data_IF_855150128435
#
_entry.id   IF_855150128435
#
_cell.length_a   1.000
_cell.length_b   1.000
_cell.length_c   1.000
_cell.angle_alpha   90.00
_cell.angle_beta   90.00
_cell.angle_gamma   90.00
#
_symmetry.space_group_name_H-M   'P 1'
#
loop_
_entity.id
_entity.type
_entity.pdbx_description
1 polymer ?
#
# COMPACT_ATOMS: atom_id res chain seq x y z
N UNK A 1 -16.54 -0.93 -26.33
CA UNK A 1 -16.36 -1.49 -25.44
C UNK A 1 -16.09 -0.20 -24.08
N UNK A 2 -17.22 0.53 -24.05
CA UNK A 2 -17.32 1.88 -23.13
C UNK A 2 -17.10 1.39 -21.71
N UNK A 3 -16.32 2.07 -21.10
CA UNK A 3 -16.13 2.85 -19.52
C UNK A 3 -16.62 2.06 -18.71
N UNK A 4 -15.44 1.41 -17.64
CA UNK A 4 -15.45 1.56 -16.54
C UNK A 4 -13.93 2.29 -15.78
N UNK A 5 -13.94 3.78 -16.14
CA UNK A 5 -13.39 4.22 -15.10
C UNK A 5 -14.34 4.46 -13.78
N UNK A 6 -13.49 3.41 -12.70
CA UNK A 6 -14.39 3.55 -11.41
C UNK A 6 -13.39 4.07 -10.75
N UNK A 7 -13.61 5.37 -11.24
CA UNK A 7 -13.68 7.00 -9.99
C UNK A 7 -13.84 5.92 -8.61
N UNK A 8 -12.62 5.75 -8.14
CA UNK A 8 -12.08 5.30 -6.64
C UNK A 8 -12.44 7.06 -6.01
N UNK A 9 -13.83 7.07 -5.53
CA UNK A 9 -13.84 8.06 -4.62
C UNK A 9 -12.70 8.36 -3.76
N UNK A 10 -12.17 9.42 -4.16
CA UNK A 10 -11.42 10.39 -3.59
C UNK A 10 -11.99 10.90 -1.78
N UNK A 11 -12.93 10.25 -1.15
CA UNK A 11 -13.16 10.31 -0.28
C UNK A 11 -11.60 9.93 0.86
N UNK A 12 -11.28 11.33 1.72
CA UNK A 12 -10.72 11.50 2.67
C UNK A 12 -9.95 9.97 3.44
N UNK A 13 -8.56 9.44 3.02
CA UNK A 13 -8.24 8.45 3.53
C UNK A 13 -7.59 8.77 4.70
N UNK A 14 -8.55 9.26 5.46
CA UNK A 14 -8.40 9.27 7.54
C UNK A 14 -8.01 7.73 7.72
N UNK A 15 -6.45 7.67 8.39
CA UNK A 15 -6.32 6.53 9.16
C UNK A 15 -7.82 5.87 9.58
N UNK A 16 -7.93 4.95 8.69
CA UNK A 16 -9.08 3.39 8.76
C UNK A 16 -8.45 2.63 10.34
N UNK A 17 -9.15 2.38 11.29
CA UNK A 17 -9.16 1.43 12.02
C UNK A 17 -8.98 0.36 10.98
N UNK A 18 -7.72 -0.39 11.06
CA UNK A 18 -7.87 -1.96 10.38
C UNK A 18 -9.36 -2.43 10.85
N UNK A 19 -9.89 -3.22 9.56
CA UNK A 19 -10.48 -4.52 10.04
C UNK A 19 -10.20 -5.46 11.31
N UNK A 20 -10.93 -6.03 12.30
CA UNK A 20 -10.50 -6.78 13.41
C UNK A 20 -10.76 -7.92 12.57
N UNK A 21 -9.40 -8.25 12.19
CA UNK A 21 -8.69 -9.34 11.51
C UNK A 21 -8.07 -10.06 12.94
N UNK A 22 -8.71 -10.64 13.52
CA UNK A 22 -8.06 -11.77 14.52
C UNK A 22 -6.56 -11.80 14.47
N UNK A 23 -5.47 -11.51 15.09
CA UNK A 23 -3.87 -12.15 14.86
C UNK A 23 -3.61 -13.50 14.41
N UNK A 24 -4.30 -13.99 14.33
CA UNK A 24 -4.12 -15.85 14.05
C UNK A 24 -4.35 -16.28 12.69
N UNK A 25 -5.40 -15.12 11.49
CA UNK A 25 -5.40 -15.65 10.36
C UNK A 25 -4.99 -14.21 9.84
N UNK A 26 -4.05 -13.93 9.05
CA UNK A 26 -3.68 -12.61 8.07
C UNK A 26 -4.42 -13.49 6.86
N UNK A 27 -5.30 -13.02 6.15
CA UNK A 27 -5.87 -13.36 4.83
C UNK A 27 -4.54 -13.16 3.71
N UNK A 28 -4.34 -14.08 2.91
CA UNK A 28 -3.15 -13.91 1.86
C UNK A 28 -3.40 -12.83 1.15
N UNK A 29 -4.81 -12.29 1.24
CA UNK A 29 -5.21 -10.82 0.35
C UNK A 29 -4.79 -9.53 1.13
N UNK A 30 -4.54 -9.72 2.50
CA UNK A 30 -4.01 -8.53 3.57
C UNK A 30 -2.85 -8.18 3.15
N UNK A 31 -2.18 -7.29 2.61
CA UNK A 31 -0.91 -7.43 2.20
C UNK A 31 -0.38 -6.09 2.21
N UNK A 32 0.56 -5.30 1.67
CA UNK A 32 1.23 -4.08 2.08
C UNK A 32 0.50 -2.91 0.81
N UNK A 33 0.30 -3.71 -0.28
CA UNK A 33 -0.59 -2.58 -0.91
C UNK A 33 -1.64 -2.45 -0.95
N UNK A 34 -2.22 -3.74 -0.56
CA UNK A 34 -4.09 -3.59 0.38
C UNK A 34 -4.09 -2.74 1.02
N UNK A 35 -3.44 -2.85 2.08
CA UNK A 35 -3.71 -1.55 3.50
C UNK A 35 -3.22 -0.62 2.95
N UNK A 36 -1.87 0.23 2.25
CA UNK A 36 -1.90 1.47 1.72
C UNK A 36 -3.33 1.77 1.48
N UNK A 37 -3.49 1.01 0.10
CA UNK A 37 -4.98 1.60 -0.63
C UNK A 37 -6.40 1.68 0.34
N UNK A 38 -6.41 0.91 1.14
CA UNK A 38 -7.76 1.34 1.93
C UNK A 38 -7.13 2.18 3.30
N UNK A 39 -5.96 2.77 3.70
CA UNK A 39 -5.66 3.80 4.72
C UNK A 39 -5.33 2.80 5.69
N UNK A 40 -5.62 1.81 6.14
CA UNK A 40 -4.63 0.78 6.85
C UNK A 40 -2.97 1.08 7.69
N UNK A 41 -3.06 2.26 7.54
CA UNK A 41 -1.34 2.61 7.84
C UNK A 41 -0.99 2.07 9.10
N UNK A 42 -1.36 1.77 10.28
CA UNK A 42 -1.05 1.50 11.54
C UNK A 42 -0.83 -0.02 11.43
N UNK A 43 -1.01 -0.61 10.72
CA UNK A 43 -0.61 -2.12 10.52
C UNK A 43 0.32 -2.37 9.38
N UNK A 44 0.42 -1.26 9.13
CA UNK A 44 2.06 -1.66 7.81
C UNK A 44 3.43 -1.84 8.38
N UNK A 45 3.28 -1.64 9.47
CA UNK A 45 4.58 -2.26 10.34
C UNK A 45 4.85 -3.53 10.99
N UNK A 46 3.71 -4.10 11.14
CA UNK A 46 2.98 -5.24 11.95
C UNK A 46 3.25 -5.91 9.86
N UNK A 47 3.15 -6.21 9.14
CA UNK A 47 2.97 -6.60 7.81
C UNK A 47 4.14 -6.75 7.43
N UNK A 48 5.27 -5.67 7.61
CA UNK A 48 6.49 -5.97 6.97
C UNK A 48 7.49 -6.92 8.00
N UNK A 49 6.83 -7.00 9.54
CA UNK A 49 7.89 -7.65 10.38
C UNK A 49 7.21 -9.11 10.30
N UNK A 50 6.30 -9.40 9.49
CA UNK A 50 5.42 -10.59 9.16
C UNK A 50 6.17 -11.50 7.68
N UNK A 51 7.32 -10.93 7.40
CA UNK A 51 7.96 -10.83 6.00
C UNK A 51 7.02 -10.85 4.55
N UNK A 52 6.19 -10.31 4.37
CA UNK A 52 6.02 -9.61 3.59
C UNK A 52 6.96 -9.45 2.70
N UNK A 53 6.87 -9.72 1.07
CA UNK A 53 7.71 -8.11 0.13
C UNK A 53 7.39 -7.21 0.34
N UNK A 54 8.57 -6.60 0.21
CA UNK A 54 7.88 -4.74 0.43
C UNK A 54 8.05 -4.43 -1.27
N UNK A 55 7.83 -5.42 -1.95
CA UNK A 55 8.34 -5.03 -3.31
C UNK A 55 6.49 -5.61 -4.27
N UNK A 56 5.69 -6.28 -3.44
CA UNK A 56 4.61 -6.98 -3.77
C UNK A 56 3.86 -5.85 -4.38
N UNK A 57 3.69 -6.27 -5.70
CA UNK A 57 2.86 -5.62 -6.85
C UNK A 57 1.17 -5.74 -6.80
N UNK A 58 0.31 -4.60 -6.89
CA UNK A 58 -0.71 -4.96 -6.92
C UNK A 58 -1.37 -5.34 -8.33
N UNK A 59 -2.72 -5.00 -8.76
CA UNK A 59 -3.41 -5.46 -9.84
C UNK A 59 -2.70 -4.43 -10.87
N UNK A 60 -2.00 -3.21 -10.77
CA UNK A 60 -1.78 -2.15 -11.50
C UNK A 60 -0.10 -2.18 -11.61
N UNK A 61 0.54 -3.06 -10.91
CA UNK A 61 2.02 -3.38 -10.84
C UNK A 61 2.23 -2.45 -10.28
N UNK A 62 1.84 -1.50 -9.25
CA UNK A 62 2.07 -0.30 -8.16
C UNK A 62 2.62 -1.14 -7.12
N UNK A 63 4.42 -1.31 -6.94
CA UNK A 63 4.85 -1.27 -5.52
C UNK A 63 4.21 -1.01 -4.22
N UNK A 64 4.47 -1.22 -2.75
CA UNK A 64 3.92 -0.38 -2.01
C UNK A 64 4.55 0.92 -1.55
N UNK A 65 5.62 1.51 -2.70
CA UNK A 65 6.08 2.14 -2.32
C UNK A 65 6.10 3.53 -3.49
N UNK A 66 5.45 3.20 -4.59
CA UNK A 66 4.81 3.46 -5.57
C UNK A 66 3.43 4.08 -4.75
N UNK A 67 2.74 3.37 -4.45
CA UNK A 67 1.92 3.96 -3.45
C UNK A 67 1.27 4.59 -2.70
N UNK A 68 2.74 5.26 -1.77
CA UNK A 68 2.56 6.35 -0.96
C UNK A 68 3.00 7.58 -1.42
N UNK A 69 2.87 7.76 -2.65
CA UNK A 69 3.02 9.06 -3.98
C UNK A 69 1.31 9.42 -3.73
N UNK A 70 0.18 8.40 -3.64
CA UNK A 70 -1.06 8.45 -3.49
C UNK A 70 -1.76 8.90 -2.26
N UNK A 71 -1.18 8.63 -1.13
CA UNK A 71 -1.51 9.10 -0.01
C UNK A 71 -1.21 10.76 0.59
N UNK A 72 -2.33 11.08 0.43
CA UNK A 72 -2.63 12.51 0.82
C UNK A 72 -2.18 12.70 2.13
N UNK A 73 -1.76 11.90 3.37
CA UNK A 73 -1.19 12.30 4.53
C UNK A 73 0.52 12.31 4.46
N UNK A 74 1.38 13.21 4.57
CA UNK A 74 2.71 13.29 4.48
C UNK A 74 3.58 12.60 5.40
N UNK A 75 2.69 12.36 6.51
CA UNK A 75 3.44 11.95 8.07
C UNK A 75 3.26 10.68 7.66
N UNK A 76 2.09 10.10 7.19
CA UNK A 76 2.14 8.30 7.07
C UNK A 76 2.84 8.44 5.76
N UNK A 77 2.38 9.14 4.53
CA UNK A 77 2.76 8.49 3.10
C UNK A 77 5.39 8.43 3.75
N UNK A 78 5.42 9.52 4.47
CA UNK A 78 6.86 9.37 4.58
C UNK A 78 7.34 8.29 5.86
N UNK A 79 6.27 7.51 6.60
CA UNK A 79 6.92 7.01 7.92
C UNK A 79 6.77 5.28 6.94
N UNK A 80 5.48 5.86 5.89
CA UNK A 80 5.16 4.41 5.23
C UNK A 80 6.59 4.18 4.20
N UNK A 81 6.82 4.93 3.70
CA UNK A 81 8.06 5.01 2.71
C UNK A 81 9.46 4.63 3.33
N UNK A 82 9.89 5.02 4.88
CA UNK A 82 10.77 4.81 5.32
C UNK A 82 10.73 3.26 5.81
N UNK A 83 9.87 2.91 6.22
CA UNK A 83 9.90 1.35 6.48
C UNK A 83 9.98 0.37 5.18
N UNK A 84 9.74 0.79 4.25
CA UNK A 84 9.34 -0.15 2.96
C UNK A 84 11.27 0.04 2.91
N UNK A 85 11.38 1.40 2.41
CA UNK A 85 13.16 1.40 2.12
C UNK A 85 14.44 0.71 2.94
N UNK A 86 13.36 0.86 4.21
CA UNK A 86 14.26 -0.27 5.29
C UNK A 86 14.01 -1.62 5.05
N UNK A 87 13.27 -1.99 4.54
CA UNK A 87 12.88 -3.22 4.02
C UNK A 87 13.59 -3.86 2.94
N UNK A 88 14.28 -2.68 2.09
CA UNK A 88 14.72 -3.35 0.30
C UNK A 88 13.58 -2.82 -0.61
N UNK A 89 12.30 -2.40 -0.58
CA UNK A 89 11.44 -1.77 -1.16
C UNK A 89 12.55 -1.27 -2.35
N UNK A 90 12.26 -1.41 -3.57
CA UNK A 90 12.95 -1.20 -4.99
C UNK A 90 12.24 0.34 -5.61
N UNK A 91 12.81 1.09 -5.61
CA UNK A 91 12.64 2.34 -6.08
C UNK A 91 12.87 2.55 -7.48
N UNK A 92 13.38 1.45 -8.68
CA UNK A 92 13.24 1.79 -9.70
C UNK A 92 12.28 1.04 -10.31
N UNK A 93 11.54 0.16 -9.84
CA UNK A 93 9.90 -0.61 -10.13
C UNK A 93 9.10 0.26 -10.55
N UNK A 94 8.71 -0.02 -12.02
CA UNK A 94 7.52 1.16 -12.63
C UNK A 94 6.44 0.49 -12.67
N UNK A 95 5.30 1.22 -12.74
CA UNK A 95 4.13 0.25 -12.40
C UNK A 95 3.65 0.16 -14.04
N UNK A 96 2.11 -0.27 -14.41
CA UNK A 96 1.94 -0.16 -15.53
C UNK A 96 2.07 0.96 -16.75
N UNK A 97 1.81 2.02 -16.48
CA UNK A 97 2.10 3.23 -16.37
C UNK A 97 3.75 3.95 -16.84
N UNK A 98 4.40 2.96 -16.41
CA UNK A 98 6.08 3.01 -16.54
C UNK A 98 6.35 4.09 -15.60
N UNK A 99 5.59 4.40 -14.68
CA UNK A 99 6.00 5.38 -13.72
C UNK A 99 6.91 4.66 -12.47
N UNK A 100 7.72 5.14 -11.71
CA UNK A 100 8.26 4.23 -10.62
C UNK A 100 7.68 5.61 -9.47
N UNK A 101 8.54 5.67 -8.21
CA UNK A 101 7.86 6.28 -6.70
C UNK A 101 8.35 7.42 -7.14
#
# INVERSE_FOLDING_TARGET
MSHIDSNTDRSHVANKSAPLIPPTIIPKHFNVPFAIQHGYFRCIRYLLQLCHDPNERDSQLRTPLILCSYVENDRWSLSIAQNLLEKGAKVALEDHARRNA
#
